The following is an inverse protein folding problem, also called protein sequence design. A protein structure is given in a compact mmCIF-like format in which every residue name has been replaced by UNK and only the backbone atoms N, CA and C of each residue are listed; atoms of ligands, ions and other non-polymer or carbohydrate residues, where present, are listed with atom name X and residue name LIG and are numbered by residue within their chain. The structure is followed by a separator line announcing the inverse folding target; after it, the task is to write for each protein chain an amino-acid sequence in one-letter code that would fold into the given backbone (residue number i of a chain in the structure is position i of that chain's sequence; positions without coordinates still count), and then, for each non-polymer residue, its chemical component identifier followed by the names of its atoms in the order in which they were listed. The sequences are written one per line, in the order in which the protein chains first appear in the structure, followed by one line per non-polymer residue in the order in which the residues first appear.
data_IF_764250475071
#
_entry.id   IF_764250475071
#
_cell.length_a   1.000
_cell.length_b   1.000
_cell.length_c   1.000
_cell.angle_alpha   90.00
_cell.angle_beta   90.00
_cell.angle_gamma   90.00
#
_symmetry.space_group_name_H-M   'P 1'
#
loop_
_entity.id
_entity.type
_entity.pdbx_description
1 polymer ?
#
# COMPACT_ATOMS: atom_id res chain seq x y z
N UNK A 1 16.92 15.10 2.19
CA UNK A 1 15.38 14.64 1.67
C UNK A 1 15.48 13.73 1.49
N UNK A 2 13.99 12.49 2.54
CA UNK A 2 14.34 10.89 2.51
C UNK A 2 12.97 10.83 1.70
N UNK A 3 13.79 10.16 0.01
CA UNK A 3 12.79 10.18 -0.90
C UNK A 3 11.77 8.37 -0.34
N UNK A 4 10.94 9.32 -0.18
CA UNK A 4 9.93 7.82 0.41
C UNK A 4 9.68 6.59 -1.15
N UNK A 5 9.93 5.33 -0.40
CA UNK A 5 9.50 4.39 -1.95
C UNK A 5 8.12 4.48 -2.47
N UNK A 6 7.30 4.81 -1.33
CA UNK A 6 5.95 5.18 -1.49
C UNK A 6 5.11 5.85 -1.81
N UNK A 7 4.10 5.74 -2.57
CA UNK A 7 3.09 6.87 -3.01
C UNK A 7 1.81 6.82 -2.72
N UNK A 8 1.23 6.94 -2.18
CA UNK A 8 -0.54 7.04 -1.70
C UNK A 8 -1.06 7.78 -2.90
N UNK A 9 -1.72 7.40 -4.02
CA UNK A 9 -2.80 7.43 -5.30
C UNK A 9 -3.86 8.05 -4.77
N UNK A 10 -4.17 9.17 -4.62
CA UNK A 10 -5.51 9.76 -3.76
C UNK A 10 -6.09 10.71 -4.18
N UNK A 11 -7.30 11.00 -4.83
CA UNK A 11 -8.11 11.90 -5.32
C UNK A 11 -9.60 11.66 -5.09
N UNK A 12 -9.83 13.32 -4.30
CA UNK A 12 -10.69 13.35 -3.60
C UNK A 12 -12.16 12.87 -4.20
N UNK A 13 -12.43 13.20 -5.76
CA UNK A 13 -13.59 12.63 -6.16
C UNK A 13 -13.62 10.90 -6.56
N UNK A 14 -12.55 10.31 -6.75
CA UNK A 14 -12.17 8.86 -6.96
C UNK A 14 -12.78 8.01 -6.06
N UNK A 15 -13.87 6.91 -6.79
CA UNK A 15 -14.22 5.58 -5.95
C UNK A 15 -13.10 4.36 -5.88
N UNK A 16 -11.45 4.99 -6.40
CA UNK A 16 -10.41 4.58 -6.24
C UNK A 16 -9.15 5.12 -5.76
N UNK A 17 -8.75 4.02 -4.61
CA UNK A 17 -7.25 5.04 -4.39
C UNK A 17 -6.06 3.49 -4.43
N UNK A 18 -5.10 4.01 -4.38
CA UNK A 18 -4.06 3.03 -4.84
C UNK A 18 -2.51 3.40 -4.07
N UNK A 19 -2.14 2.57 -3.68
CA UNK A 19 -0.70 2.66 -3.17
C UNK A 19 0.26 1.96 -4.12
N UNK A 20 1.42 2.79 -4.36
CA UNK A 20 2.07 2.72 -5.39
C UNK A 20 3.92 2.49 -4.31
N UNK A 21 4.74 1.12 -4.97
CA UNK A 21 5.54 1.18 -4.18
C UNK A 21 6.87 1.00 -5.28
N UNK A 22 7.64 1.91 -5.28
CA UNK A 22 9.08 1.37 -6.53
C UNK A 22 10.32 2.14 -6.10
N UNK A 23 10.72 1.54 -6.29
CA UNK A 23 11.78 0.19 -6.41
C UNK A 23 10.74 -1.05 -5.72
N UNK A 24 10.24 -2.06 -6.04
CA UNK A 24 9.83 -2.95 -5.19
C UNK A 24 10.91 -3.87 -4.45
N UNK A 25 11.37 -4.00 -2.96
CA UNK A 25 12.06 -4.76 -2.83
C UNK A 25 11.31 -5.97 -2.02
N UNK A 26 12.39 -7.24 -1.81
CA UNK A 26 11.78 -8.45 -1.18
C UNK A 26 11.33 -7.85 0.56
N UNK A 27 12.10 -6.76 1.04
CA UNK A 27 11.85 -6.65 2.04
C UNK A 27 10.25 -5.97 2.46
N UNK A 28 9.49 -5.70 1.04
CA UNK A 28 8.29 -4.75 1.12
C UNK A 28 7.25 -5.97 1.15
N UNK A 29 7.53 -7.35 1.18
CA UNK A 29 6.54 -8.61 1.64
C UNK A 29 5.67 -8.48 2.73
N UNK A 30 4.51 -8.19 2.04
CA UNK A 30 3.81 -8.47 3.93
C UNK A 30 2.62 -8.33 3.72
N UNK A 31 1.69 -8.49 4.60
CA UNK A 31 0.00 -8.77 4.20
C UNK A 31 -0.39 -6.99 4.38
N UNK A 32 -0.76 -6.16 3.33
CA UNK A 32 -1.09 -5.02 3.85
C UNK A 32 -2.84 -4.58 3.69
N UNK A 33 -3.32 -3.69 4.41
CA UNK A 33 -4.51 -3.60 4.78
C UNK A 33 -4.61 -2.08 4.51
N UNK A 34 -5.63 -2.11 3.54
CA UNK A 34 -6.82 -1.25 2.79
C UNK A 34 -8.03 -0.71 4.44
N UNK A 35 -8.12 0.80 4.78
CA UNK A 35 -8.84 1.17 5.56
C UNK A 35 -9.24 2.44 5.18
N UNK A 36 -10.82 2.48 5.70
CA UNK A 36 -10.94 3.68 5.71
C UNK A 36 -11.58 4.26 7.01
N UNK A 37 -10.70 5.35 6.99
CA UNK A 37 -10.82 6.49 8.46
C UNK A 37 -11.78 7.41 8.04
N UNK A 38 -13.08 7.62 8.85
CA UNK A 38 -13.89 8.63 8.97
C UNK A 38 -13.18 9.78 10.04
N UNK A 39 -13.41 11.17 9.66
CA UNK A 39 -13.57 12.10 10.83
C UNK A 39 -14.12 11.78 11.82
N UNK A 40 -15.42 11.29 11.80
CA UNK A 40 -16.35 11.02 13.06
C UNK A 40 -16.38 9.85 13.66
N UNK A 41 -16.20 9.80 14.66
CA UNK A 41 -15.59 9.31 16.18
C UNK A 41 -16.74 7.76 16.33
N UNK A 42 -16.57 6.89 15.08
CA UNK A 42 -16.97 5.41 15.43
C UNK A 42 -15.94 4.55 15.77
N UNK A 43 -16.57 3.44 16.41
CA UNK A 43 -15.62 2.57 16.91
C UNK A 43 -14.88 1.46 15.85
N UNK A 44 -14.12 1.79 15.30
CA UNK A 44 -13.42 0.94 14.44
C UNK A 44 -13.28 1.67 12.60
N UNK A 45 -12.07 0.91 12.01
CA UNK A 45 -11.91 1.72 10.56
C UNK A 45 -12.63 0.71 10.04
N UNK A 46 -13.55 0.92 8.95
CA UNK A 46 -14.20 -0.24 7.89
C UNK A 46 -12.70 -0.61 6.90
N UNK A 47 -12.37 -1.72 7.58
CA UNK A 47 -11.84 -2.47 6.68
C UNK A 47 -12.07 -3.24 5.40
N UNK A 48 -11.51 -2.42 4.21
CA UNK A 48 -11.95 -2.92 2.99
C UNK A 48 -10.73 -3.92 2.33
N UNK A 49 -9.95 -3.87 2.73
CA UNK A 49 -9.82 -5.45 1.67
C UNK A 49 -7.79 -5.67 2.81
N UNK A 50 -7.73 -6.95 2.24
CA UNK A 50 -6.22 -7.32 2.61
C UNK A 50 -5.52 -7.82 1.13
N UNK A 51 -4.30 -7.46 0.92
CA UNK A 51 -3.66 -7.51 0.06
C UNK A 51 -2.39 -8.64 0.66
N UNK A 52 -2.28 -9.67 0.17
CA UNK A 52 -0.74 -10.55 0.68
C UNK A 52 0.02 -9.99 -1.10
N UNK A 53 1.17 -9.05 -0.68
CA UNK A 53 2.38 -9.03 -1.41
C UNK A 53 3.56 -9.64 -1.09
N UNK A 54 3.29 -10.56 -2.47
CA UNK A 54 4.63 -11.46 -2.84
C UNK A 54 5.40 -11.05 -3.90
N UNK A 55 6.70 -10.63 -3.58
CA UNK A 55 7.58 -10.25 -4.83
C UNK A 55 8.66 -11.65 -5.22
N UNK A 56 9.05 -10.73 -6.11
CA UNK A 56 9.89 -12.45 -6.83
C UNK A 56 11.19 -11.23 -7.22
N UNK A 57 12.47 -11.67 -6.90
CA UNK A 57 13.89 -11.48 -7.24
C UNK A 57 14.07 -12.18 -8.21
N UNK A 58 14.42 -11.81 -9.47
CA UNK A 58 14.93 -12.08 -10.58
C UNK A 58 16.74 -12.81 -9.56
N UNK A 59 17.51 -13.78 -9.85
CA UNK A 59 18.80 -14.20 -9.06
C UNK A 59 19.71 -13.90 -10.64
N UNK A 60 20.36 -12.80 -10.82
CA UNK A 60 21.42 -12.61 -12.04
C UNK A 60 22.78 -13.19 -11.58
N UNK A 61 23.07 -14.28 -12.19
CA UNK A 61 24.60 -15.46 -11.94
C UNK A 61 24.74 -14.61 -13.12
N UNK A 62 25.71 -13.48 -13.11
CA UNK A 62 27.02 -12.97 -13.96
C UNK A 62 28.24 -14.02 -14.32
#
# INVERSE_FOLDING_TARGET
MKFSRTELIYDHNATRTSLRIKPLHVTDEALYKCEITYIEVEEGCAVVQFINLITQSKLNFD
#
